data_IF_499298154849
#
_entry.id   IF_499298154849
#
_cell.length_a   1.000
_cell.length_b   1.000
_cell.length_c   1.000
_cell.angle_alpha   90.00
_cell.angle_beta   90.00
_cell.angle_gamma   90.00
#
_symmetry.space_group_name_H-M   'P 1'
#
loop_
_entity.id
_entity.type
_entity.pdbx_description
1 polymer ?
#
# COMPACT_ATOMS: atom_id res chain seq x y z
N UNK A 1 -7.40 -15.56 31.52
CA UNK A 1 -7.47 -15.47 30.06
C UNK A 1 -8.87 -14.57 29.45
N UNK A 2 -8.33 -13.59 28.26
CA UNK A 2 -9.40 -13.37 27.57
C UNK A 2 -10.04 -13.86 26.78
N UNK A 3 -11.32 -14.60 26.64
CA UNK A 3 -12.01 -15.04 25.39
C UNK A 3 -12.61 -14.33 24.49
N UNK A 4 -12.55 -13.16 24.85
CA UNK A 4 -13.10 -11.75 23.64
C UNK A 4 -12.90 -10.54 24.20
N UNK A 5 -12.86 -9.36 23.38
CA UNK A 5 -12.91 -8.43 22.92
C UNK A 5 -13.83 -7.51 22.64
N UNK A 6 -14.51 -6.83 22.47
CA UNK A 6 -15.87 -5.61 22.30
C UNK A 6 -14.95 -3.73 22.27
N UNK A 7 -14.91 -3.73 20.88
CA UNK A 7 -13.97 -2.65 20.08
C UNK A 7 -15.49 -1.73 19.61
N UNK A 8 -15.62 -0.35 20.55
CA UNK A 8 -16.53 0.38 19.97
C UNK A 8 -16.05 1.41 19.01
N UNK A 9 -16.82 1.27 17.25
CA UNK A 9 -16.32 1.57 16.22
C UNK A 9 -18.01 2.32 15.56
N UNK A 10 -17.44 3.36 15.09
CA UNK A 10 -19.31 3.92 14.82
C UNK A 10 -19.53 2.88 13.56
N UNK A 11 -20.36 1.83 13.36
CA UNK A 11 -20.71 0.61 13.04
C UNK A 11 -22.09 0.90 11.90
N UNK A 12 -22.99 1.82 12.34
CA UNK A 12 -24.23 2.39 12.27
C UNK A 12 -25.37 1.68 12.23
N UNK A 13 -24.93 1.09 14.08
CA UNK A 13 -25.33 -0.34 14.53
C UNK A 13 -25.36 -1.36 14.29
N UNK A 14 -24.35 -1.89 13.16
CA UNK A 14 -23.82 -3.15 13.22
C UNK A 14 -22.83 -3.72 14.29
N UNK A 15 -23.06 -5.36 13.87
CA UNK A 15 -21.68 -6.01 14.68
C UNK A 15 -20.79 -6.28 13.96
N UNK A 16 -19.38 -6.03 13.91
CA UNK A 16 -18.91 -6.43 12.53
C UNK A 16 -17.56 -7.54 13.18
N UNK A 17 -17.79 -8.84 12.94
CA UNK A 17 -16.87 -9.80 13.80
C UNK A 17 -15.62 -10.27 12.92
N UNK A 18 -15.36 -8.88 11.70
CA UNK A 18 -13.87 -8.85 10.97
C UNK A 18 -13.54 -7.57 10.77
N UNK A 19 -12.58 -7.44 9.84
CA UNK A 19 -12.02 -6.30 9.16
C UNK A 19 -10.96 -6.81 8.27
N UNK A 20 -10.96 -5.47 7.45
CA UNK A 20 -9.91 -5.79 5.99
C UNK A 20 -8.53 -5.14 7.31
N UNK A 21 -7.63 -5.76 6.74
CA UNK A 21 -5.65 -5.60 7.04
C UNK A 21 -5.32 -4.12 6.51
N UNK A 22 -4.60 -3.57 7.35
CA UNK A 22 -3.86 -2.10 6.47
C UNK A 22 -2.71 -2.09 6.68
N UNK A 23 -1.84 -2.10 5.72
CA UNK A 23 -0.70 -1.87 5.77
C UNK A 23 -0.27 -0.46 4.96
N UNK A 24 1.17 -0.13 5.38
CA UNK A 24 1.53 1.08 4.69
C UNK A 24 2.98 0.93 3.88
N UNK A 25 2.77 1.39 2.85
CA UNK A 25 3.95 0.33 1.86
C UNK A 25 4.80 1.79 1.02
N UNK A 26 6.02 1.75 1.32
CA UNK A 26 7.17 2.57 1.08
C UNK A 26 7.80 2.64 -0.44
N UNK A 27 7.71 3.47 -1.58
CA UNK A 27 8.20 3.66 -2.73
C UNK A 27 9.57 4.31 -2.39
N UNK A 28 11.02 4.17 -2.62
CA UNK A 28 11.63 5.44 -3.01
C UNK A 28 12.36 5.03 -4.68
N UNK A 29 12.27 6.21 -5.04
CA UNK A 29 13.03 6.28 -6.03
C UNK A 29 14.29 7.02 -6.34
N UNK A 30 15.39 6.33 -6.77
CA UNK A 30 16.70 6.91 -6.65
C UNK A 30 16.93 7.61 -8.45
N UNK A 31 17.77 8.83 -8.28
CA UNK A 31 17.97 9.74 -9.68
C UNK A 31 19.29 10.17 -9.27
N UNK A 32 19.60 10.78 -10.26
CA UNK A 32 21.37 11.76 -10.72
C UNK A 32 20.95 12.98 -10.56
N UNK A 33 21.33 13.43 -9.90
CA UNK A 33 21.01 15.21 -10.09
C UNK A 33 21.98 16.48 -10.82
N UNK A 34 21.68 17.28 -11.16
CA UNK A 34 22.56 18.10 -11.83
C UNK A 34 22.10 19.61 -12.52
N UNK A 35 23.04 20.20 -13.04
CA UNK A 35 21.92 21.32 -13.07
C UNK A 35 20.54 21.45 -13.73
N UNK A 36 19.85 22.13 -13.55
CA UNK A 36 18.04 22.64 -14.27
C UNK A 36 18.36 22.74 -15.85
N UNK A 37 19.32 23.38 -15.85
CA UNK A 37 19.74 23.74 -17.72
C UNK A 37 20.38 22.48 -18.37
N UNK A 38 21.05 21.63 -17.76
CA UNK A 38 21.35 21.05 -18.33
C UNK A 38 20.57 19.08 -18.00
N UNK A 39 19.25 19.36 -18.34
CA UNK A 39 18.61 18.08 -17.44
C UNK A 39 19.41 16.84 -18.09
N UNK A 40 19.90 16.53 -19.38
CA UNK A 40 20.68 15.53 -20.13
C UNK A 40 21.67 15.03 -19.44
N UNK A 41 22.21 15.57 -18.55
CA UNK A 41 23.13 15.20 -17.93
C UNK A 41 22.66 14.07 -16.14
N UNK A 42 21.53 14.41 -15.86
CA UNK A 42 20.94 13.66 -14.70
C UNK A 42 19.99 12.42 -15.26
N UNK A 43 19.28 12.24 -13.92
CA UNK A 43 18.31 10.87 -14.21
C UNK A 43 17.29 11.26 -12.94
N UNK A 44 16.34 11.72 -13.72
CA UNK A 44 15.26 12.23 -13.02
C UNK A 44 14.15 11.35 -11.88
N UNK A 45 14.25 11.40 -10.41
CA UNK A 45 13.58 10.34 -10.14
C UNK A 45 11.88 10.73 -9.99
N UNK A 46 11.50 12.12 -10.38
CA UNK A 46 10.16 12.56 -10.25
C UNK A 46 9.64 11.79 -11.44
N UNK A 47 10.21 12.14 -12.63
CA UNK A 47 9.67 10.94 -13.51
C UNK A 47 9.52 10.06 -13.77
N UNK A 48 10.40 8.81 -12.87
CA UNK A 48 10.86 7.51 -12.88
C UNK A 48 9.45 7.32 -11.80
N UNK A 49 9.08 8.09 -10.58
CA UNK A 49 8.16 8.08 -9.98
C UNK A 49 6.72 8.16 -10.74
N UNK A 50 6.80 9.19 -11.44
CA UNK A 50 4.93 9.53 -12.05
C UNK A 50 5.26 8.32 -13.18
N UNK A 51 6.29 7.89 -13.91
CA UNK A 51 5.96 5.94 -14.50
C UNK A 51 5.35 5.01 -13.82
N UNK A 52 5.23 5.13 -12.06
CA UNK A 52 5.12 4.03 -11.12
C UNK A 52 3.66 4.62 -10.65
N UNK A 53 3.56 5.81 -10.54
CA UNK A 53 2.35 6.11 -9.99
C UNK A 53 0.62 6.38 -11.00
N UNK A 54 1.29 6.49 -12.94
CA UNK A 54 0.53 5.92 -13.67
C UNK A 54 0.09 4.30 -13.81
N UNK A 55 1.02 3.60 -13.00
CA UNK A 55 0.59 1.94 -12.79
C UNK A 55 -0.21 1.78 -11.60
N UNK A 56 0.19 2.67 -10.59
CA UNK A 56 -0.76 2.28 -9.39
C UNK A 56 -2.05 2.80 -10.12
N UNK A 57 -2.49 4.12 -10.67
CA UNK A 57 -3.11 4.27 -10.99
C UNK A 57 -4.16 3.08 -11.62
N UNK A 58 -3.68 2.95 -12.72
CA UNK A 58 -4.35 1.62 -13.92
C UNK A 58 -4.38 0.75 -13.23
N UNK A 59 -3.91 0.17 -12.10
CA UNK A 59 -4.74 -0.72 -10.95
C UNK A 59 -5.98 -0.21 -10.57
N UNK A 60 -5.96 0.81 -10.29
CA UNK A 60 -7.14 1.38 -9.69
C UNK A 60 -8.38 1.61 -10.83
N UNK A 61 -7.82 2.00 -11.89
CA UNK A 61 -8.81 2.63 -13.31
C UNK A 61 -9.36 0.88 -13.82
N UNK A 62 -8.57 0.00 -13.76
CA UNK A 62 -9.13 -0.95 -14.04
C UNK A 62 -10.21 -1.94 -13.75
N UNK A 63 -10.97 -1.51 -12.61
CA UNK A 63 -11.87 -1.94 -12.03
C UNK A 63 -13.19 -1.85 -12.69
N UNK A 64 -14.48 -2.36 -12.62
CA UNK A 64 -15.62 -1.80 -13.73
C UNK A 64 -16.48 -0.63 -12.64
N UNK A 65 -16.40 0.66 -12.58
CA UNK A 65 -17.21 1.18 -11.85
C UNK A 65 -16.61 2.80 -11.25
N UNK A 66 -17.56 3.42 -10.73
CA UNK A 66 -16.52 4.88 -10.05
C UNK A 66 -16.11 4.47 -8.99
N UNK A 67 -16.18 3.13 -8.36
CA UNK A 67 -15.00 2.76 -7.35
C UNK A 67 -13.39 2.85 -7.24
N UNK A 68 -13.13 2.40 -8.36
CA UNK A 68 -11.68 2.59 -8.65
C UNK A 68 -10.82 1.54 -8.38
N UNK A 69 -11.32 0.32 -8.35
CA UNK A 69 -10.68 -0.82 -7.65
C UNK A 69 -9.87 -1.65 -8.45
N UNK A 70 -8.96 -2.15 -7.62
CA UNK A 70 -7.92 -2.24 -8.23
C UNK A 70 -7.94 -3.81 -9.06
N UNK A 71 -7.71 -4.29 -10.32
CA UNK A 71 -7.88 -5.24 -11.15
C UNK A 71 -6.69 -6.17 -10.91
N UNK A 72 -5.89 -5.94 -10.38
CA UNK A 72 -4.88 -6.65 -9.79
C UNK A 72 -5.15 -7.72 -8.39
N UNK A 73 -5.98 -7.05 -7.67
CA UNK A 73 -6.80 -7.37 -6.63
C UNK A 73 -7.58 -7.98 -6.67
N UNK A 74 -8.59 -7.79 -7.92
CA UNK A 74 -9.64 -9.08 -8.20
C UNK A 74 -9.62 -10.36 -8.62
N UNK A 75 -8.20 -10.63 -9.25
CA UNK A 75 -7.45 -11.58 -9.04
C UNK A 75 -7.52 -12.70 -7.86
N UNK A 76 -6.91 -12.08 -6.96
CA UNK A 76 -6.65 -11.89 -5.15
C UNK A 76 -8.13 -12.52 -5.00
N UNK A 77 -9.00 -11.84 -5.14
CA UNK A 77 -10.82 -12.25 -4.37
C UNK A 77 -11.50 -13.05 -5.68
N UNK A 78 -10.81 -13.40 -6.64
CA UNK A 78 -11.98 -14.76 -7.34
C UNK A 78 -11.69 -15.75 -6.69
N UNK A 79 -12.93 -16.38 -5.98
CA UNK A 79 -12.64 -17.58 -5.86
C UNK A 79 -12.09 -18.76 -6.34
N UNK A 80 -11.73 -18.91 -8.33
CA UNK A 80 -11.18 -19.08 -8.67
C UNK A 80 -9.40 -19.45 -8.31
N UNK A 81 -8.88 -18.11 -7.76
CA UNK A 81 -7.28 -17.96 -7.30
C UNK A 81 -7.43 -17.73 -5.92
N UNK A 82 -8.69 -17.66 -5.05
CA UNK A 82 -8.68 -18.19 -3.88
C UNK A 82 -9.46 -18.54 -3.10
N UNK A 83 -10.04 -20.28 -3.18
CA UNK A 83 -10.82 -21.05 -3.29
C UNK A 83 -11.21 -21.12 -1.55
N UNK A 84 -10.21 -20.63 -0.50
CA UNK A 84 -10.02 -21.46 0.94
C UNK A 84 -10.34 -19.84 1.46
N UNK A 85 -10.74 -19.13 0.99
CA UNK A 85 -10.82 -17.85 1.42
C UNK A 85 -12.45 -17.17 0.41
N UNK A 86 -12.19 -17.69 -0.07
CA UNK A 86 -14.05 -17.54 -0.98
C UNK A 86 -15.05 -16.73 -0.10
N UNK A 87 -15.69 -17.37 0.92
CA UNK A 87 -16.56 -16.85 1.89
C UNK A 87 -15.90 -15.45 2.83
N UNK A 88 -14.54 -15.18 3.32
CA UNK A 88 -14.02 -14.54 3.49
C UNK A 88 -13.46 -13.05 3.03
N UNK A 89 -13.39 -13.66 1.82
CA UNK A 89 -13.16 -12.56 0.69
C UNK A 89 -14.58 -11.32 0.17
N UNK A 90 -15.53 -12.59 0.16
CA UNK A 90 -17.26 -12.10 0.04
C UNK A 90 -17.47 -11.41 1.08
N UNK A 91 -17.14 -11.65 2.35
CA UNK A 91 -17.90 -10.35 3.55
C UNK A 91 -16.94 -9.96 3.88
N UNK A 92 -15.24 -9.23 3.26
CA UNK A 92 -14.66 -8.28 3.89
C UNK A 92 -14.72 -7.20 2.64
N UNK A 93 -15.37 -8.17 1.46
CA UNK A 93 -14.86 -7.11 0.12
C UNK A 93 -13.31 -6.85 -0.43
N UNK A 94 -13.22 -6.17 -1.13
CA UNK A 94 -12.04 -5.58 -2.01
C UNK A 94 -10.91 -5.17 -0.96
N UNK A 95 -9.55 -5.96 -0.94
CA UNK A 95 -8.52 -4.79 -1.25
C UNK A 95 -8.27 -3.34 -2.02
N UNK A 96 -7.68 -2.36 -1.25
CA UNK A 96 -7.40 -1.51 -2.07
C UNK A 96 -6.31 -0.82 -1.86
N UNK A 97 -5.74 0.10 -3.04
CA UNK A 97 -4.63 0.09 -3.00
C UNK A 97 -4.37 1.69 -3.29
N UNK A 98 -3.85 3.49 -2.69
CA UNK A 98 -3.57 4.73 -2.51
C UNK A 98 -2.71 5.09 -2.49
N UNK A 99 -2.30 5.52 -3.08
CA UNK A 99 -0.97 6.24 -3.15
C UNK A 99 -1.86 7.58 -2.42
N UNK A 100 -1.23 7.78 -0.81
CA UNK A 100 -1.51 8.53 0.16
C UNK A 100 -0.74 10.20 0.09
N UNK A 101 0.84 9.77 0.27
CA UNK A 101 1.85 10.94 0.05
C UNK A 101 2.57 10.36 -1.02
N UNK A 102 3.47 11.74 -1.10
CA UNK A 102 4.51 12.22 -1.88
C UNK A 102 5.36 12.88 -1.15
N UNK A 103 6.43 12.45 -1.06
CA UNK A 103 7.85 13.57 0.05
C UNK A 103 8.47 13.51 -1.38
N UNK A 104 8.66 15.38 -1.11
CA UNK A 104 10.03 15.33 -1.68
C UNK A 104 11.29 15.79 -1.19
N UNK A 105 12.31 15.21 -1.28
CA UNK A 105 13.65 14.83 -0.74
C UNK A 105 15.05 15.28 -1.39
N UNK A 106 14.98 16.15 -2.69
CA UNK A 106 15.48 16.94 -3.32
C UNK A 106 16.18 18.18 -2.96
N UNK A 107 17.40 18.61 -2.94
CA UNK A 107 17.73 19.68 -1.95
C UNK A 107 17.70 20.86 -2.76
N UNK A 108 17.08 20.63 -3.81
CA UNK A 108 17.01 22.03 -5.04
C UNK A 108 16.12 21.62 -5.93
N UNK A 109 15.32 23.14 -5.87
CA UNK A 109 14.28 23.60 -7.30
C UNK A 109 15.12 24.05 -8.24
N UNK A 110 16.03 23.89 -8.09
CA UNK A 110 16.97 24.38 -9.57
C UNK A 110 18.04 23.16 -10.40
N UNK A 111 17.63 22.12 -9.76
CA UNK A 111 18.21 20.79 -9.98
C UNK A 111 17.13 19.93 -10.18
N UNK A 112 17.62 18.79 -11.22
CA UNK A 112 17.05 17.89 -11.28
C UNK A 112 17.15 16.55 -10.27
N UNK A 113 15.66 16.03 -9.97
CA UNK A 113 15.71 15.48 -9.12
C UNK A 113 16.58 14.07 -8.78
N UNK A 114 17.21 13.87 -7.79
CA UNK A 114 18.39 12.94 -7.07
C UNK A 114 17.10 12.07 -6.45
N UNK A 115 16.13 11.91 -5.73
CA UNK A 115 15.26 11.22 -5.21
C UNK A 115 13.82 11.73 -5.12
N UNK A 116 12.83 10.61 -5.24
CA UNK A 116 11.27 10.84 -4.66
C UNK A 116 11.14 9.53 -4.14
N UNK A 117 9.90 9.96 -3.15
CA UNK A 117 9.37 8.83 -2.85
C UNK A 117 7.88 9.11 -2.38
N UNK A 118 6.81 7.88 -2.06
CA UNK A 118 5.78 7.90 -2.03
C UNK A 118 5.47 6.69 -0.79
N UNK A 119 4.32 6.92 0.03
CA UNK A 119 3.24 6.05 0.35
C UNK A 119 2.16 5.86 0.23
N UNK A 120 1.90 4.30 0.12
CA UNK A 120 0.81 3.63 -0.18
C UNK A 120 -0.27 3.44 0.89
N UNK A 121 -1.18 3.44 1.01
CA UNK A 121 -2.20 3.01 2.12
C UNK A 121 -2.46 1.74 1.04
N UNK A 122 -2.53 0.42 1.50
CA UNK A 122 -2.81 -0.75 1.18
C UNK A 122 -3.95 -1.45 2.25
N UNK A 123 -5.43 -1.62 1.71
CA UNK A 123 -6.46 -2.38 2.32
C UNK A 123 -6.22 -3.24 2.03
N UNK A 124 -6.18 -5.01 3.10
CA UNK A 124 -6.02 -6.06 2.64
C UNK A 124 -7.24 -7.16 2.41
N UNK A 125 -7.79 -8.07 1.94
CA UNK A 125 -8.71 -8.62 2.06
C UNK A 125 -8.65 -10.46 2.47
N UNK A 126 -9.50 -10.98 3.17
CA UNK A 126 -8.73 -12.52 2.74
C UNK A 126 -7.98 -13.19 2.18
N UNK A 127 -7.38 -13.88 2.88
CA UNK A 127 -6.00 -14.81 2.26
C UNK A 127 -4.80 -13.49 1.58
N UNK A 128 -5.13 -12.43 1.49
CA UNK A 128 -3.69 -11.58 1.26
C UNK A 128 -2.63 -11.43 2.50
N UNK A 129 -1.55 -11.58 2.27
CA UNK A 129 -0.43 -11.72 2.95
C UNK A 129 0.48 -9.89 2.86
N UNK A 130 1.32 -9.44 3.72
CA UNK A 130 2.32 -8.23 3.70
C UNK A 130 3.05 -8.22 2.45
N UNK A 131 3.55 -9.50 2.46
CA UNK A 131 4.56 -10.36 1.06
C UNK A 131 3.93 -10.03 -0.40
N UNK A 132 2.73 -10.50 -0.51
CA UNK A 132 1.72 -10.74 -1.52
C UNK A 132 1.54 -9.27 -1.91
N UNK A 133 1.50 -8.47 -1.02
CA UNK A 133 1.13 -6.51 -1.36
C UNK A 133 2.34 -5.99 -1.72
N UNK A 134 3.24 -6.26 -1.51
CA UNK A 134 4.77 -6.07 -1.69
C UNK A 134 5.46 -6.78 -3.14
N UNK A 135 5.10 -7.87 -3.09
CA UNK A 135 5.38 -8.39 -4.66
C UNK A 135 4.11 -7.74 -5.66
N UNK A 136 3.08 -7.55 -5.57
CA UNK A 136 2.45 -7.01 -6.27
C UNK A 136 2.93 -5.57 -6.86
N UNK A 137 3.33 -4.95 -6.10
CA UNK A 137 3.77 -3.40 -6.68
C UNK A 137 5.24 -3.77 -6.87
N UNK A 138 5.83 -4.65 -6.58
CA UNK A 138 7.31 -4.70 -7.50
C UNK A 138 7.32 -5.14 -8.79
N UNK A 139 6.20 -6.26 -8.56
CA UNK A 139 5.65 -6.90 -10.39
C UNK A 139 5.63 -5.63 -11.23
N UNK A 140 5.07 -4.54 -10.67
CA UNK A 140 4.71 -3.23 -11.82
C UNK A 140 5.63 -2.89 -12.89
N UNK A 141 5.18 -3.03 -13.93
CA UNK A 141 5.90 -2.52 -15.36
C UNK A 141 7.19 -1.33 -15.40
N UNK A 142 7.00 -0.32 -14.44
CA UNK A 142 7.55 0.79 -14.16
C UNK A 142 8.66 0.43 -12.77
N UNK A 143 8.16 -0.18 -12.11
CA UNK A 143 8.90 -0.33 -11.03
C UNK A 143 10.29 -1.57 -11.47
N UNK A 144 9.57 -2.79 -12.46
CA UNK A 144 10.86 -3.77 -13.04
C UNK A 144 11.48 -2.73 -13.95
N UNK A 145 11.04 -1.64 -14.86
CA UNK A 145 11.63 -1.15 -15.90
C UNK A 145 12.89 -0.09 -15.13
N UNK A 146 12.92 0.42 -13.40
CA UNK A 146 13.60 0.85 -13.44
C UNK A 146 14.41 -0.07 -11.73
N UNK A 147 14.13 -0.89 -11.92
CA UNK A 147 14.21 -1.87 -10.46
C UNK A 147 15.76 -1.83 -9.72
N UNK A 148 16.56 -1.35 -10.20
CA UNK A 148 17.87 -0.42 -9.91
C UNK A 148 18.05 0.49 -8.74
N UNK A 149 17.09 1.29 -9.08
CA UNK A 149 16.89 2.78 -8.26
C UNK A 149 15.71 2.86 -7.54
N UNK A 150 15.41 1.47 -7.75
CA UNK A 150 13.12 1.54 -6.96
C UNK A 150 13.55 0.52 -6.14
N UNK A 151 13.32 0.84 -4.49
CA UNK A 151 12.95 0.27 -3.67
C UNK A 151 12.06 0.47 -3.35
N UNK A 152 10.94 -0.93 -2.99
CA UNK A 152 9.68 -1.80 -2.28
C UNK A 152 9.96 -1.96 -1.13
N UNK A 153 9.27 -0.93 -0.20
CA UNK A 153 9.39 -1.78 1.47
C UNK A 153 8.07 -1.46 2.21
N UNK A 154 7.93 -2.35 3.20
CA UNK A 154 6.75 -1.85 4.30
C UNK A 154 7.31 -0.34 4.75
N UNK A 155 6.63 0.42 5.31
CA UNK A 155 6.59 1.70 5.91
C UNK A 155 6.94 1.14 7.43
N UNK A 156 8.08 2.42 8.17
CA UNK A 156 8.42 1.91 9.33
C UNK A 156 7.94 3.49 10.04
N UNK A 157 7.08 3.03 11.15
CA UNK A 157 6.75 4.09 11.66
C UNK A 157 7.92 4.17 13.06
N UNK A 158 8.15 5.54 13.34
CA UNK A 158 9.78 6.07 13.85
C UNK A 158 9.39 7.16 14.56
N UNK A 159 7.93 7.59 14.60
CA UNK A 159 7.70 9.03 15.44
C UNK A 159 7.90 8.54 16.94
N UNK A 160 8.56 9.84 18.06
CA UNK A 160 8.72 9.62 18.75
C UNK A 160 7.29 9.72 19.56
N UNK A 161 7.54 8.45 21.27
CA UNK A 161 6.53 8.64 21.93
C UNK A 161 6.15 10.22 22.40
N UNK A 162 5.01 10.69 23.74
CA UNK A 162 5.24 11.85 24.48
C UNK A 162 6.38 11.78 25.51
N UNK A 163 6.89 10.87 25.45
CA UNK A 163 8.30 10.13 26.47
C UNK A 163 9.29 11.03 25.73
N UNK A 164 9.18 10.82 24.13
CA UNK A 164 10.49 11.39 23.33
C UNK A 164 11.03 9.87 22.64
N UNK A 165 10.65 8.67 23.31
CA UNK A 165 11.54 7.43 22.87
C UNK A 165 10.75 7.04 21.67
N UNK A 166 11.77 6.59 20.91
CA UNK A 166 11.28 6.17 19.39
C UNK A 166 11.59 4.55 19.59
N UNK A 167 9.88 3.54 19.27
CA UNK A 167 10.01 2.55 18.80
C UNK A 167 9.94 2.15 17.79
N UNK A 168 10.37 2.20 16.56
CA UNK A 168 10.52 1.46 15.29
C UNK A 168 9.00 0.29 14.95
N UNK A 169 8.28 0.71 14.49
CA UNK A 169 7.08 -0.61 14.63
C UNK A 169 6.72 -0.09 13.32
N UNK A 170 6.39 -1.88 12.21
CA UNK A 170 6.07 -2.07 11.48
C UNK A 170 4.68 -1.57 10.52
N UNK A 171 4.22 -0.93 10.04
CA UNK A 171 2.92 -0.01 9.52
C UNK A 171 2.28 -1.43 9.21
N UNK A 172 2.01 -2.51 9.98
CA UNK A 172 0.92 -3.50 9.60
C UNK A 172 0.26 -4.03 10.61
N UNK A 173 -1.64 -4.22 9.71
CA UNK A 173 -2.20 -4.41 10.56
C UNK A 173 -2.93 -5.92 9.99
N UNK A 174 -3.12 -7.00 10.20
CA UNK A 174 -3.32 -8.59 9.47
C UNK A 174 -4.74 -8.30 9.49
N UNK A 175 -5.35 -8.51 8.10
CA UNK A 175 -7.10 -9.20 8.33
C UNK A 175 -7.22 -10.16 9.57
N UNK A 176 -8.37 -9.78 9.76
CA UNK A 176 -8.73 -10.99 10.55
C UNK A 176 -10.56 -10.92 10.21
N UNK A 177 -10.85 -12.19 10.84
CA UNK A 177 -12.36 -12.53 10.71
C UNK A 177 -12.73 -13.64 12.28
N UNK A 178 -13.90 -13.49 12.43
CA UNK A 178 -13.81 -14.43 13.65
C UNK A 178 -15.16 -15.11 13.32
N UNK A 179 -15.60 -16.39 13.33
CA UNK A 179 -16.71 -17.38 13.28
C UNK A 179 -17.86 -16.58 13.96
N UNK A 180 -18.91 -16.90 13.53
CA UNK A 180 -20.14 -16.46 14.76
C UNK A 180 -20.49 -17.19 15.80
N UNK A 181 -20.28 -16.63 16.94
CA UNK A 181 -20.46 -17.24 17.90
C UNK A 181 -21.09 -16.51 19.30
N UNK A 182 -21.63 -17.28 20.37
CA UNK A 182 -23.08 -16.94 21.50
C UNK A 182 -22.51 -14.88 21.74
N UNK A 183 -21.26 -14.73 21.63
CA UNK A 183 -21.13 -13.30 21.61
C UNK A 183 -21.61 -12.09 20.54
N UNK A 184 -21.92 -13.04 19.66
CA UNK A 184 -22.23 -12.29 18.80
C UNK A 184 -24.45 -11.93 18.60
#
# INVERSE_FOLDING_TARGET
KIEFVISTEPTDGGIYRGHRGRMEIRVDVKGISCHGSAPERGDNAIYKMADILQNIRALNENGDGPSNEIKGLVKMLNPEFNPEHAEDAQFLGRGTCTTSQIFYTSPSRCAVADSCSISIDRRMTAGETWESCLDEIEALPAVQKYKDDVKVSMYMYDRPSWTGEVYETECFFPTWINKESAAH
#
